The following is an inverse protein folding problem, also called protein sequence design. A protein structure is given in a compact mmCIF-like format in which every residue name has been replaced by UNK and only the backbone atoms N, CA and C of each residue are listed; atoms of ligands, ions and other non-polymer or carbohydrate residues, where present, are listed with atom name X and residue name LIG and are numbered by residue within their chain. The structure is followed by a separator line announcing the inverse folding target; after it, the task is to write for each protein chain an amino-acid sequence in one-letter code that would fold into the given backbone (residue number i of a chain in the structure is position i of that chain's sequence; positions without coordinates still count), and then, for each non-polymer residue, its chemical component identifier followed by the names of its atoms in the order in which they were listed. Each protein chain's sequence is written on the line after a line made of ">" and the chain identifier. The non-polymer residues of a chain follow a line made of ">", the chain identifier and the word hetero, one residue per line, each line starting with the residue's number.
data_IF_968334946165
#
_entry.id   IF_968334946165
#
_cell.length_a   1.000
_cell.length_b   1.000
_cell.length_c   1.000
_cell.angle_alpha   90.00
_cell.angle_beta   90.00
_cell.angle_gamma   90.00
#
_symmetry.space_group_name_H-M   'P 1'
#
loop_
_entity.id
_entity.type
_entity.pdbx_description
1 polymer ?
#
# COMPACT_ATOMS: atom_id res chain seq x y z
N UNK A 1 25.41 22.40 -0.63
CA UNK A 1 25.00 21.65 -2.02
C UNK A 1 23.80 22.15 -2.15
N UNK A 2 23.83 22.70 -3.59
CA UNK A 2 22.20 23.34 -4.17
C UNK A 2 21.49 22.19 -4.26
N UNK A 3 20.51 21.71 -3.97
CA UNK A 3 19.47 20.88 -4.33
C UNK A 3 18.31 21.01 -5.89
N UNK A 4 18.20 20.24 -6.61
CA UNK A 4 17.94 20.52 -7.88
C UNK A 4 16.21 21.36 -7.57
N UNK A 5 15.78 21.61 -8.89
CA UNK A 5 14.20 22.09 -8.49
C UNK A 5 13.81 20.92 -8.81
N UNK A 6 13.65 19.76 -9.51
CA UNK A 6 13.26 18.64 -10.00
C UNK A 6 13.04 17.79 -8.50
N UNK A 7 14.46 17.60 -7.64
CA UNK A 7 14.32 16.78 -6.35
C UNK A 7 13.29 17.06 -6.00
N UNK A 8 13.09 18.50 -5.84
CA UNK A 8 11.94 19.01 -4.45
C UNK A 8 10.75 18.79 -5.17
N UNK A 9 10.51 19.37 -6.15
CA UNK A 9 9.06 18.18 -7.04
C UNK A 9 8.78 16.82 -6.79
N UNK A 10 9.86 15.97 -6.63
CA UNK A 10 9.87 14.89 -6.62
C UNK A 10 9.40 14.52 -4.97
N UNK A 11 9.79 15.22 -4.43
CA UNK A 11 9.81 15.23 -2.50
C UNK A 11 8.37 15.56 -2.32
N UNK A 12 8.00 16.65 -2.87
CA UNK A 12 6.09 17.12 -2.67
C UNK A 12 5.45 16.30 -3.08
N UNK A 13 5.77 15.75 -4.32
CA UNK A 13 4.87 14.84 -4.30
C UNK A 13 5.01 13.67 -4.08
N UNK A 14 5.96 13.11 -3.56
CA UNK A 14 5.65 11.88 -2.49
C UNK A 14 5.12 11.58 -1.37
N UNK A 15 5.45 13.39 -0.85
CA UNK A 15 4.73 13.67 0.80
C UNK A 15 3.43 13.66 0.48
N UNK A 16 2.57 14.23 -0.30
CA UNK A 16 1.44 14.25 -0.65
C UNK A 16 0.75 13.09 -1.20
N UNK A 17 1.20 12.24 -2.33
CA UNK A 17 0.44 11.18 -2.52
C UNK A 17 1.00 9.76 -1.94
N UNK A 18 1.95 9.77 -1.07
CA UNK A 18 2.60 8.43 -0.28
C UNK A 18 1.51 8.50 0.93
N UNK A 19 1.54 7.02 0.87
CA UNK A 19 1.30 6.79 3.10
C UNK A 19 1.90 7.81 3.51
N UNK A 20 1.12 8.69 4.76
CA UNK A 20 1.51 9.26 5.75
C UNK A 20 2.15 8.25 7.20
N UNK A 21 1.79 7.05 7.07
CA UNK A 21 2.76 6.37 7.97
C UNK A 21 3.98 5.56 7.32
N UNK A 22 3.73 4.65 6.19
CA UNK A 22 4.97 4.10 5.57
C UNK A 22 6.10 4.71 4.78
N UNK A 23 5.69 6.15 4.65
CA UNK A 23 6.35 6.87 3.66
C UNK A 23 6.61 6.76 2.52
N UNK A 24 5.71 5.32 1.85
CA UNK A 24 5.88 4.74 0.46
C UNK A 24 4.58 4.77 -0.23
N UNK A 25 4.80 5.20 -1.60
CA UNK A 25 3.52 4.56 -2.41
C UNK A 25 2.88 3.14 -2.57
N UNK A 26 1.81 3.73 -2.48
CA UNK A 26 0.93 2.42 -2.34
C UNK A 26 0.06 2.21 -3.32
N UNK A 27 -0.69 1.28 -4.13
CA UNK A 27 -1.51 1.61 -4.86
C UNK A 27 -3.15 1.04 -4.23
N UNK A 28 -3.17 0.58 -2.92
CA UNK A 28 -4.60 0.33 -2.18
C UNK A 28 -4.34 1.06 -1.26
N UNK A 29 -5.10 2.46 -1.40
CA UNK A 29 -5.51 3.81 -0.48
C UNK A 29 -6.33 3.98 0.02
N UNK A 30 -6.77 4.20 1.17
CA UNK A 30 -8.34 4.21 1.78
C UNK A 30 -8.08 5.82 2.25
N UNK A 31 -9.17 6.46 1.49
CA UNK A 31 -9.55 8.34 1.47
C UNK A 31 -10.32 8.47 3.04
N UNK A 32 -10.00 9.12 3.81
CA UNK A 32 -11.01 9.24 5.10
C UNK A 32 -12.10 10.29 4.44
N UNK A 33 -13.44 10.66 5.19
CA UNK A 33 -14.30 11.83 5.50
C UNK A 33 -13.08 13.14 5.35
N UNK A 34 -12.25 13.32 6.02
CA UNK A 34 -11.43 14.03 6.42
C UNK A 34 -10.12 14.64 5.30
N UNK A 35 -10.49 13.88 3.43
CA UNK A 35 -10.01 13.66 2.62
C UNK A 35 -8.29 13.13 2.74
N UNK A 36 -7.88 13.04 3.69
CA UNK A 36 -6.56 12.42 3.99
C UNK A 36 -6.81 11.02 3.73
N UNK A 37 -5.24 10.62 3.06
CA UNK A 37 -5.50 9.15 2.82
C UNK A 37 -3.84 7.88 3.31
N UNK A 38 -4.66 6.78 3.74
CA UNK A 38 -3.59 6.28 4.24
C UNK A 38 -3.60 4.75 3.82
N UNK A 39 -3.08 3.42 3.72
CA UNK A 39 -2.72 2.79 2.89
C UNK A 39 -3.31 1.71 3.91
N UNK A 40 -3.90 0.71 2.58
CA UNK A 40 -4.92 -0.05 3.85
C UNK A 40 -3.92 -1.10 4.78
N UNK A 41 -2.69 -1.06 4.03
CA UNK A 41 -1.79 -2.36 5.18
C UNK A 41 -1.44 -1.94 6.68
N UNK A 42 -1.00 -0.37 6.36
CA UNK A 42 -1.04 1.15 7.30
C UNK A 42 -2.33 1.32 8.24
N UNK A 43 -3.93 1.40 7.63
CA UNK A 43 -4.64 1.56 8.54
C UNK A 43 -5.45 0.19 8.81
N UNK A 44 -5.05 -1.23 8.84
CA UNK A 44 -6.36 -2.03 9.26
C UNK A 44 -5.38 -3.23 9.07
N UNK A 45 -5.63 -3.86 10.18
CA UNK A 45 -5.18 -5.13 10.88
C UNK A 45 -6.28 -6.77 10.12
N UNK A 46 -6.03 -7.17 9.53
CA UNK A 46 -6.95 -7.80 8.60
C UNK A 46 -8.07 -7.45 8.04
N UNK A 47 -9.46 -7.15 8.57
CA UNK A 47 -10.23 -6.56 8.09
C UNK A 47 -10.99 -5.41 9.41
N UNK A 48 -9.89 -5.16 9.96
CA UNK A 48 -10.44 -3.89 11.27
C UNK A 48 -9.98 -3.32 11.22
N UNK A 49 -10.24 -2.10 11.37
CA UNK A 49 -9.34 -0.70 11.57
C UNK A 49 -8.39 -1.08 12.84
N UNK A 50 -7.16 -0.60 12.39
CA UNK A 50 -6.24 -0.36 13.80
C UNK A 50 -6.40 0.38 14.81
N UNK A 51 -6.70 -0.51 16.01
CA UNK A 51 -6.58 0.90 17.42
C UNK A 51 -6.51 2.08 17.65
N UNK A 52 -4.93 2.38 17.10
CA UNK A 52 -4.39 3.65 17.10
C UNK A 52 -4.94 4.46 16.07
N UNK A 53 -6.12 4.44 14.89
CA UNK A 53 -6.66 4.65 13.95
C UNK A 53 -8.22 5.39 14.14
N UNK A 54 -8.24 5.42 15.54
CA UNK A 54 -9.38 6.15 15.34
C UNK A 54 -9.88 7.31 15.47
N UNK A 55 -8.62 8.11 15.13
CA UNK A 55 -8.39 9.47 15.18
C UNK A 55 -7.62 9.86 13.82
N UNK A 56 -7.77 10.43 12.69
CA UNK A 56 -6.60 10.47 11.56
C UNK A 56 -4.94 11.19 11.90
N UNK A 57 -4.74 10.60 11.80
CA UNK A 57 -2.94 11.11 12.65
C UNK A 57 -2.51 12.29 11.86
N UNK A 58 -3.02 12.86 10.71
CA UNK A 58 -2.69 13.88 10.45
C UNK A 58 -3.44 15.41 10.44
N UNK A 59 -4.68 15.50 10.76
CA UNK A 59 -5.94 16.11 11.31
C UNK A 59 -6.36 15.73 12.65
N UNK A 60 -6.38 15.15 13.23
CA UNK A 60 -6.83 14.09 14.35
C UNK A 60 -8.39 14.21 14.68
N UNK A 61 -8.73 14.10 13.13
CA UNK A 61 -10.68 14.13 13.13
C UNK A 61 -11.36 13.06 13.50
N UNK A 62 -12.04 12.82 14.46
CA UNK A 62 -12.11 11.70 14.78
C UNK A 62 -13.03 10.50 13.54
N UNK A 63 -13.12 9.43 13.98
CA UNK A 63 -14.01 8.54 12.82
C UNK A 63 -14.10 8.90 11.82
N UNK A 64 -12.76 9.54 11.11
CA UNK A 64 -12.24 9.76 9.55
C UNK A 64 -12.38 8.64 8.62
N UNK A 65 -12.02 7.45 9.39
CA UNK A 65 -11.65 6.13 8.28
C UNK A 65 -12.81 5.28 8.21
N UNK A 66 -13.02 4.37 7.65
CA UNK A 66 -14.44 3.33 8.08
C UNK A 66 -13.91 2.34 8.54
N UNK A 67 -14.40 1.54 9.88
CA UNK A 67 -14.36 1.00 10.73
C UNK A 67 -14.03 -0.93 9.98
N UNK A 68 -14.52 -1.12 8.88
CA UNK A 68 -13.96 -2.01 8.31
C UNK A 68 -13.40 -1.67 6.94
N UNK A 69 -12.56 -2.78 6.38
CA UNK A 69 -11.41 -2.64 5.24
C UNK A 69 -12.66 -2.45 4.22
N UNK A 70 -12.77 -1.54 3.56
CA UNK A 70 -12.81 -1.17 2.16
C UNK A 70 -13.04 -1.96 0.85
N UNK A 71 -13.85 -2.55 0.05
CA UNK A 71 -13.30 -3.13 -1.59
C UNK A 71 -13.28 -1.46 -1.78
N UNK A 72 -11.62 -1.66 -2.57
CA UNK A 72 -11.34 -0.57 -3.10
C UNK A 72 -11.22 -0.11 -4.94
N UNK A 73 -12.18 0.52 -5.25
CA UNK A 73 -12.60 0.61 -6.19
C UNK A 73 -10.62 0.42 -7.56
N UNK A 74 -11.03 0.00 -8.49
CA UNK A 74 -10.43 0.03 -9.69
C UNK A 74 -9.55 1.20 -9.97
N UNK A 75 -10.75 1.97 -10.05
CA UNK A 75 -10.43 3.18 -10.67
C UNK A 75 -9.28 4.21 -9.82
N UNK A 76 -9.77 3.79 -8.77
CA UNK A 76 -8.78 4.65 -7.68
C UNK A 76 -7.50 4.23 -7.58
N UNK A 77 -7.10 2.81 -7.99
CA UNK A 77 -5.78 2.00 -7.99
C UNK A 77 -5.10 2.68 -9.09
N UNK A 78 -6.03 2.61 -10.36
CA UNK A 78 -5.35 2.77 -11.42
C UNK A 78 -5.09 4.94 -11.59
N UNK A 79 -5.80 5.38 -10.71
CA UNK A 79 -5.51 6.59 -10.62
C UNK A 79 -3.64 6.58 -9.54
N UNK A 80 -3.48 6.12 -8.72
CA UNK A 80 -2.29 5.90 -8.28
C UNK A 80 -1.41 5.28 -9.33
N UNK A 81 -1.47 4.44 -10.13
CA UNK A 81 -0.69 4.34 -11.43
C UNK A 81 -0.56 5.10 -11.91
N UNK A 82 -1.26 6.39 -12.52
CA UNK A 82 -0.93 7.82 -13.36
C UNK A 82 -0.57 8.81 -12.33
N UNK A 83 -0.63 8.34 -11.01
CA UNK A 83 0.58 9.62 -10.29
C UNK A 83 1.83 8.86 -10.17
N UNK A 84 2.18 7.64 -11.03
CA UNK A 84 3.70 7.05 -11.16
C UNK A 84 3.79 6.15 -10.10
N UNK A 85 2.50 5.89 -9.26
CA UNK A 85 2.53 4.45 -8.19
C UNK A 85 3.00 2.92 -9.11
N UNK A 86 3.90 2.33 -9.20
CA UNK A 86 4.53 0.80 -9.75
C UNK A 86 4.43 -0.40 -9.18
N UNK A 87 4.14 -1.79 -9.59
CA UNK A 87 4.76 -2.61 -8.97
C UNK A 87 5.55 -3.27 -9.78
N UNK A 88 6.66 -4.08 -8.60
CA UNK A 88 7.46 -4.18 -9.49
C UNK A 88 7.57 -5.36 -10.31
N UNK A 89 8.20 -5.74 -11.46
CA UNK A 89 7.77 -6.48 -13.10
C UNK A 89 8.40 -7.91 -12.77
N UNK A 90 9.61 -7.92 -11.56
CA UNK A 90 10.34 -9.30 -11.55
C UNK A 90 8.93 -10.12 -10.66
N UNK A 91 8.37 -9.60 -10.42
CA UNK A 91 6.93 -10.36 -9.30
C UNK A 91 7.44 -10.25 -7.76
N UNK A 92 8.54 -9.60 -7.38
CA UNK A 92 8.42 -10.14 -5.79
C UNK A 92 7.28 -9.19 -5.12
N UNK A 93 6.41 -8.33 -5.44
CA UNK A 93 5.21 -7.61 -5.31
C UNK A 93 5.35 -6.57 -4.79
N UNK A 94 6.79 -5.57 -4.44
CA UNK A 94 6.69 -4.25 -3.84
C UNK A 94 6.29 -3.29 -4.68
N UNK A 95 5.41 -2.43 -4.33
CA UNK A 95 5.17 -1.04 -4.72
C UNK A 95 5.91 -0.30 -4.37
N UNK A 96 6.41 0.71 -5.34
CA UNK A 96 7.41 1.53 -5.41
C UNK A 96 6.89 2.56 -6.51
N UNK A 97 8.03 3.88 -6.33
CA UNK A 97 7.60 4.84 -7.55
C UNK A 97 8.20 4.40 -9.18
N UNK A 98 7.79 4.93 -9.85
CA UNK A 98 8.22 4.57 -11.08
C UNK A 98 9.42 4.95 -11.70
N UNK A 99 9.97 6.21 -10.39
CA UNK A 99 11.60 6.04 -11.06
C UNK A 99 12.31 5.51 -10.24
N UNK A 100 11.99 5.12 -9.18
CA UNK A 100 13.13 3.87 -8.03
C UNK A 100 12.67 2.48 -8.87
N UNK A 101 12.10 2.42 -10.08
CA UNK A 101 11.93 0.99 -10.50
C UNK A 101 13.07 0.49 -11.09
N UNK A 102 13.98 1.03 -12.05
CA UNK A 102 15.06 0.76 -12.25
C UNK A 102 15.90 0.48 -11.31
N UNK A 103 16.49 0.90 -10.37
CA UNK A 103 17.54 0.59 -9.26
C UNK A 103 17.07 -0.25 -8.41
N UNK A 104 15.61 -0.53 -8.14
CA UNK A 104 14.85 -1.88 -7.72
C UNK A 104 15.29 -2.87 -8.30
N UNK A 105 15.17 -3.39 -9.47
CA UNK A 105 15.22 -4.21 -10.41
C UNK A 105 16.89 -5.07 -10.27
N UNK A 106 17.43 -4.25 -10.60
CA UNK A 106 19.12 -3.98 -9.92
C UNK A 106 19.63 -5.02 -8.89
N UNK A 107 18.66 -4.88 -8.03
CA UNK A 107 18.53 -5.79 -6.51
C UNK A 107 17.52 -6.63 -6.35
N UNK A 108 16.80 -7.04 -6.81
CA UNK A 108 15.83 -7.87 -6.87
C UNK A 108 15.98 -9.06 -6.67
N UNK A 109 15.02 -9.44 -5.43
CA UNK A 109 15.41 -10.61 -5.46
C UNK A 109 14.54 -11.63 -6.25
N UNK A 110 13.63 -11.76 -6.97
CA UNK A 110 13.03 -12.04 -7.82
C UNK A 110 13.19 -12.21 -9.23
N UNK A 111 14.33 -11.10 -9.62
CA UNK A 111 14.49 -11.25 -10.67
C UNK A 111 15.43 -12.27 -11.69
N UNK A 112 15.91 -13.44 -11.02
CA UNK A 112 16.40 -14.12 -11.12
C UNK A 112 14.97 -15.93 -11.38
N UNK A 113 14.38 -14.97 -11.08
CA UNK A 113 13.00 -16.25 -11.22
C UNK A 113 12.03 -16.44 -12.61
N UNK A 114 12.47 -14.63 -12.95
CA UNK A 114 11.21 -14.96 -14.18
C UNK A 114 11.82 -15.92 -15.01
N UNK A 115 10.53 -16.60 -15.60
CA UNK A 115 10.73 -17.84 -16.41
C UNK A 115 10.38 -16.36 -17.80
N UNK A 116 11.42 -16.54 -18.45
CA UNK A 116 11.71 -15.63 -20.03
C UNK A 116 9.81 -15.83 -20.56
N UNK A 117 9.12 -15.22 -20.72
CA UNK A 117 7.90 -15.07 -21.62
C UNK A 117 8.70 -15.42 -23.16
N UNK A 118 7.97 -17.29 -22.95
CA UNK A 118 8.34 -17.36 -24.73
C UNK A 118 7.46 -16.77 -25.43
N UNK A 119 8.06 -15.78 -26.80
CA UNK A 119 7.68 -15.09 -27.69
C UNK A 119 6.73 -16.55 -27.75
N UNK A 120 4.97 -15.59 -28.27
CA UNK A 120 4.24 -16.75 -28.64
C UNK A 120 4.80 -16.07 -30.48
N UNK A 121 5.21 -16.78 -31.19
CA UNK A 121 5.49 -17.22 -32.67
C UNK A 121 3.80 -17.31 -32.60
N UNK A 122 3.26 -16.27 -33.17
CA UNK A 122 1.85 -16.39 -33.84
C UNK A 122 1.96 -17.44 -35.12
N UNK A 123 1.93 -18.42 -35.48
CA UNK A 123 1.88 -19.47 -36.66
C UNK A 123 0.85 -18.75 -37.03
N UNK A 124 0.28 -18.49 -38.22
CA UNK A 124 -1.04 -18.45 -38.85
C UNK A 124 -1.79 -19.50 -39.41
N UNK A 125 -2.79 -19.33 -39.51
CA UNK A 125 -3.83 -20.19 -39.57
C UNK A 125 -3.91 -21.54 -39.43
N UNK A 126 -4.61 -22.12 -38.26
CA UNK A 126 -5.70 -23.35 -39.04
C UNK A 126 -6.83 -23.79 -38.07
N UNK A 127 -7.90 -23.68 -38.41
CA UNK A 127 -9.31 -23.68 -38.06
C UNK A 127 -9.60 -24.76 -37.38
N UNK A 128 -10.30 -24.74 -36.19
CA UNK A 128 -11.69 -26.01 -35.82
C UNK A 128 -11.42 -25.85 -34.39
N UNK A 129 -12.66 -25.56 -33.74
CA UNK A 129 -13.87 -26.18 -33.49
C UNK A 129 -14.33 -26.78 -32.09
N UNK A 130 -14.65 -25.96 -31.65
CA UNK A 130 -15.96 -26.60 -30.49
C UNK A 130 -15.21 -27.70 -29.02
N UNK A 131 -16.29 -26.77 -28.34
CA UNK A 131 -16.59 -27.33 -26.67
C UNK A 131 -15.41 -27.50 -25.61
N UNK A 132 -15.30 -27.10 -24.66
CA UNK A 132 -16.07 -27.88 -23.39
C UNK A 132 -15.70 -26.96 -22.42
N UNK A 133 -16.81 -27.06 -21.40
CA UNK A 133 -17.02 -26.66 -20.02
C UNK A 133 -15.85 -26.83 -18.74
N UNK A 134 -15.99 -25.76 -17.85
CA UNK A 134 -16.14 -25.96 -16.58
C UNK A 134 -14.45 -25.68 -15.54
N UNK A 135 -14.65 -25.15 -14.65
CA UNK A 135 -14.22 -25.70 -13.09
C UNK A 135 -13.18 -24.61 -12.88
N UNK A 136 -13.68 -23.74 -11.70
CA UNK A 136 -12.83 -23.16 -10.43
C UNK A 136 -12.72 -24.03 -9.57
N UNK A 137 -11.27 -24.13 -9.09
CA UNK A 137 -10.97 -24.57 -7.76
C UNK A 137 -9.52 -23.54 -7.36
N UNK A 138 -9.89 -22.70 -5.82
CA UNK A 138 -9.69 -22.24 -5.27
C UNK A 138 -8.52 -23.20 -4.47
N UNK A 139 -7.35 -23.18 -3.70
CA UNK A 139 -7.19 -23.19 -2.25
C UNK A 139 -6.06 -22.63 -1.62
N UNK A 140 -6.23 -22.20 -0.97
CA UNK A 140 -4.79 -21.62 0.00
C UNK A 140 -4.13 -22.47 0.85
N UNK A 141 -2.89 -21.84 1.17
CA UNK A 141 -2.39 -21.84 2.74
C UNK A 141 -0.72 -21.54 2.55
N UNK A 142 -0.34 -20.61 3.17
CA UNK A 142 0.58 -20.39 3.84
C UNK A 142 0.89 -19.81 5.15
N UNK A 143 1.40 -20.15 6.43
CA UNK A 143 1.74 -20.02 7.76
C UNK A 143 2.36 -18.96 8.05
N UNK A 144 1.85 -17.98 8.67
CA UNK A 144 3.11 -17.01 9.58
C UNK A 144 2.79 -17.00 10.96
N UNK A 145 3.78 -16.96 11.70
CA UNK A 145 4.36 -16.96 12.72
C UNK A 145 3.76 -16.08 13.74
N UNK A 146 3.39 -16.41 14.70
CA UNK A 146 3.37 -15.65 16.30
C UNK A 146 4.56 -14.23 16.42
N UNK A 147 4.38 -13.01 16.18
CA UNK A 147 5.32 -12.28 17.08
C UNK A 147 5.04 -11.81 18.57
N UNK A 148 5.87 -11.97 19.26
CA UNK A 148 6.39 -11.84 20.53
C UNK A 148 5.91 -10.83 21.43
N UNK A 149 5.03 -10.55 22.91
CA UNK A 149 4.20 -9.60 23.71
C UNK A 149 5.36 -8.73 23.90
N UNK A 150 5.60 -7.67 23.93
CA UNK A 150 6.56 -7.17 24.72
C UNK A 150 5.77 -5.85 25.86
N UNK A 151 5.60 -6.25 27.18
CA UNK A 151 5.53 -5.90 27.63
C UNK A 151 6.43 -4.90 28.31
N UNK A 152 5.92 -3.14 28.95
CA UNK A 152 7.13 -2.24 29.28
C UNK A 152 5.60 -1.92 30.40
N UNK A 153 6.22 -2.17 31.86
CA UNK A 153 5.23 -1.10 32.36
C UNK A 153 6.41 0.02 32.86
N UNK A 154 5.13 0.97 32.87
CA UNK A 154 5.96 2.69 34.19
C UNK A 154 4.41 3.20 34.18
N UNK A 155 4.51 3.71 35.65
CA UNK A 155 3.36 4.44 35.89
C UNK A 155 3.79 6.13 35.58
N UNK A 156 3.11 6.88 35.55
CA UNK A 156 3.61 8.28 35.81
C UNK A 156 2.21 9.09 36.37
N UNK A 157 2.32 9.62 37.29
CA UNK A 157 1.78 10.03 38.76
C UNK A 157 0.96 10.96 37.69
N UNK A 158 -0.36 12.11 37.45
CA UNK A 158 -0.88 12.56 37.17
C UNK A 158 -0.95 13.88 37.77
N UNK A 159 -0.21 15.22 37.37
CA UNK A 159 -1.05 16.00 38.32
C UNK A 159 -1.40 17.61 37.28
N UNK A 160 -2.72 17.53 37.56
CA UNK A 160 -3.48 18.63 36.82
C UNK A 160 -2.94 20.06 37.47
N UNK A 161 -3.19 20.96 36.14
CA UNK A 161 -3.16 22.03 36.40
C UNK A 161 -4.44 22.81 37.03
N UNK A 162 -4.70 23.94 38.09
CA UNK A 162 -5.95 24.58 38.36
C UNK A 162 -5.99 25.50 37.87
N UNK A 163 -6.84 25.83 36.95
CA UNK A 163 -7.45 27.13 36.82
C UNK A 163 -8.44 27.72 37.61
N UNK A 164 -7.85 28.82 38.28
CA UNK A 164 -8.58 29.76 39.30
C UNK A 164 -8.92 30.69 38.51
N UNK A 165 -10.26 31.28 38.50
CA UNK A 165 -10.92 32.42 38.22
C UNK A 165 -10.66 34.04 38.45
N UNK A 166 -11.19 34.32 37.18
CA UNK A 166 -11.30 36.01 36.74
C UNK A 166 -10.12 36.69 36.41
#
# INVERSE_FOLDING_TARGET
>A
MKRTELEDFQETYEQRFGCCICLGPRLHMVSGQCQHRICVDCLYVEDERRPCMEACPICSMFDSFPKTRPIIPTQVIDVQKCLGVSVCQSGCGLELWYWETDEHERSCPAAGNVKPVRAVQQSPHRRSRVNDIGRVSVTARTRVPACKRVTRSKSVRSTRPRYGPM
#
